data_IF_624234685068
#
_entry.id   IF_624234685068
#
_cell.length_a   1.000
_cell.length_b   1.000
_cell.length_c   1.000
_cell.angle_alpha   90.00
_cell.angle_beta   90.00
_cell.angle_gamma   90.00
#
_symmetry.space_group_name_H-M   'P 1'
#
loop_
_entity.id
_entity.type
_entity.pdbx_description
1 polymer ?
#
# COMPACT_ATOMS: atom_id res chain seq x y z
N UNK A 1 22.23 36.98 -62.27
CA UNK A 1 21.70 35.35 -62.35
C UNK A 1 21.64 35.84 -60.66
N UNK A 2 20.97 35.80 -60.11
CA UNK A 2 20.65 35.52 -58.74
C UNK A 2 20.09 34.50 -58.31
N UNK A 3 20.51 33.78 -56.65
CA UNK A 3 20.48 32.57 -56.53
C UNK A 3 18.94 32.71 -55.70
N UNK A 4 17.44 31.97 -56.14
CA UNK A 4 16.52 31.93 -55.05
C UNK A 4 16.74 31.54 -53.82
N UNK A 5 16.01 31.88 -52.88
CA UNK A 5 15.95 31.85 -51.34
C UNK A 5 15.57 30.81 -50.85
N UNK A 6 15.89 29.79 -50.20
CA UNK A 6 15.08 28.80 -50.21
C UNK A 6 14.14 29.25 -48.98
N UNK A 7 12.77 29.35 -48.30
CA UNK A 7 12.29 29.64 -47.34
C UNK A 7 12.24 28.39 -46.70
N UNK A 8 12.73 28.06 -45.39
CA UNK A 8 13.07 27.20 -44.06
C UNK A 8 11.50 26.98 -44.00
N UNK A 9 10.67 25.55 -44.04
CA UNK A 9 9.46 25.85 -42.95
C UNK A 9 9.90 25.27 -41.82
N UNK A 10 9.00 26.54 -40.46
CA UNK A 10 9.08 26.38 -39.76
C UNK A 10 8.65 24.49 -39.31
N UNK A 11 9.21 23.94 -38.33
CA UNK A 11 8.37 22.50 -37.75
C UNK A 11 7.33 22.34 -37.35
N UNK A 12 6.75 21.38 -37.94
CA UNK A 12 5.40 21.40 -37.20
C UNK A 12 4.74 21.33 -35.73
N UNK A 13 4.78 22.10 -35.02
CA UNK A 13 4.39 21.74 -33.78
C UNK A 13 3.24 20.92 -33.68
N UNK A 14 4.06 19.60 -33.54
CA UNK A 14 2.96 18.14 -33.10
C UNK A 14 2.39 18.41 -31.38
N UNK A 15 1.63 19.41 -31.45
CA UNK A 15 0.79 19.29 -29.94
C UNK A 15 -0.53 18.04 -30.51
N UNK A 16 -0.24 17.08 -29.79
CA UNK A 16 -1.13 16.01 -29.89
C UNK A 16 -2.42 16.14 -29.23
N UNK A 17 -3.07 16.52 -29.82
CA UNK A 17 -4.78 17.14 -28.91
C UNK A 17 -4.81 16.01 -28.54
N UNK A 18 -5.40 16.34 -27.13
CA UNK A 18 -5.54 15.20 -26.37
C UNK A 18 -7.10 14.92 -26.54
N UNK A 19 -7.06 13.29 -26.54
CA UNK A 19 -8.03 12.68 -27.28
C UNK A 19 -9.66 12.69 -26.24
N UNK A 20 -11.11 12.95 -26.68
CA UNK A 20 -12.41 13.20 -26.26
C UNK A 20 -12.21 12.83 -24.83
N UNK A 21 -11.68 11.23 -24.67
CA UNK A 21 -11.36 10.17 -23.89
C UNK A 21 -10.85 10.31 -22.73
N UNK A 22 -9.72 11.10 -23.33
CA UNK A 22 -8.54 11.09 -22.23
C UNK A 22 -8.84 12.90 -21.83
N UNK A 23 -10.02 14.05 -21.96
CA UNK A 23 -10.47 14.68 -21.49
C UNK A 23 -11.27 14.65 -20.51
N UNK A 24 -12.17 13.60 -20.86
CA UNK A 24 -13.41 12.93 -20.33
C UNK A 24 -13.03 12.11 -18.68
N UNK A 25 -11.54 11.64 -18.83
CA UNK A 25 -11.12 10.46 -18.03
C UNK A 25 -10.21 11.98 -16.97
N UNK A 26 -9.71 13.33 -17.43
CA UNK A 26 -9.34 13.92 -16.37
C UNK A 26 -10.44 14.92 -15.72
N UNK A 27 -11.65 14.81 -16.31
CA UNK A 27 -13.00 15.85 -15.80
C UNK A 27 -13.40 14.70 -14.69
N UNK A 28 -13.07 13.31 -15.15
CA UNK A 28 -13.57 12.45 -13.67
C UNK A 28 -12.41 12.42 -12.21
N UNK A 29 -11.01 12.99 -13.13
CA UNK A 29 -10.27 12.62 -11.60
C UNK A 29 -10.09 14.21 -10.64
N UNK A 30 -10.66 15.39 -11.73
CA UNK A 30 -11.19 16.48 -10.73
C UNK A 30 -12.18 16.20 -10.19
N UNK A 31 -13.31 15.61 -10.24
CA UNK A 31 -13.94 15.26 -9.62
C UNK A 31 -13.60 14.48 -8.19
N UNK A 32 -13.12 13.57 -8.14
CA UNK A 32 -12.94 12.59 -7.68
C UNK A 32 -11.76 13.16 -6.04
N UNK A 33 -10.52 14.40 -7.02
CA UNK A 33 -10.17 15.28 -6.12
C UNK A 33 -11.02 15.84 -5.46
N UNK A 34 -11.79 17.56 -5.50
CA UNK A 34 -12.47 18.26 -5.77
C UNK A 34 -14.21 18.13 -4.25
N UNK A 35 -14.88 17.05 -5.68
CA UNK A 35 -15.95 16.57 -4.58
C UNK A 35 -15.71 15.42 -3.80
N UNK A 36 -15.39 14.42 -4.10
CA UNK A 36 -15.47 13.12 -3.04
C UNK A 36 -14.18 13.16 -2.20
N UNK A 37 -12.70 14.36 -2.63
CA UNK A 37 -11.95 14.64 -1.57
C UNK A 37 -11.16 13.48 -1.39
N UNK A 38 -10.88 12.66 -2.77
CA UNK A 38 -10.16 11.68 -2.61
C UNK A 38 -8.39 11.92 -1.81
N UNK A 39 -7.70 11.09 -0.82
CA UNK A 39 -6.50 11.38 -1.18
C UNK A 39 -5.24 10.90 -2.32
N UNK A 40 -4.56 12.04 -2.32
CA UNK A 40 -3.99 12.02 -3.28
C UNK A 40 -2.72 10.66 -4.10
N UNK A 41 -2.38 9.83 -3.03
CA UNK A 41 -2.10 8.46 -3.30
C UNK A 41 -2.78 7.50 -4.64
N UNK A 42 -4.53 7.76 -3.56
CA UNK A 42 -5.74 7.14 -4.44
C UNK A 42 -5.86 7.84 -5.54
N UNK A 43 -5.89 8.78 -5.88
CA UNK A 43 -6.01 9.32 -7.32
C UNK A 43 -4.82 9.68 -8.13
N UNK A 44 -3.68 9.27 -7.23
CA UNK A 44 -2.52 8.90 -9.00
C UNK A 44 -2.81 7.36 -8.59
N UNK A 45 -3.39 6.10 -8.17
CA UNK A 45 -3.62 5.10 -8.26
C UNK A 45 -4.44 4.85 -9.27
N UNK A 46 -5.73 6.08 -9.58
CA UNK A 46 -6.82 6.13 -10.23
C UNK A 46 -6.44 6.40 -11.66
N UNK A 47 -5.28 7.81 -11.45
CA UNK A 47 -4.89 8.23 -12.84
C UNK A 47 -3.88 7.13 -13.51
N UNK A 48 -2.94 6.41 -13.13
CA UNK A 48 -2.05 5.36 -13.28
C UNK A 48 -3.49 4.06 -14.45
N UNK A 49 -4.48 3.77 -13.64
CA UNK A 49 -5.01 3.27 -13.96
C UNK A 49 -6.14 3.39 -15.06
N UNK A 50 -6.72 4.29 -15.42
CA UNK A 50 -7.53 5.36 -16.04
C UNK A 50 -6.46 5.55 -17.60
N UNK A 51 -5.32 5.81 -17.55
CA UNK A 51 -4.29 6.29 -18.26
C UNK A 51 -4.04 4.72 -19.29
N UNK A 52 -4.41 3.64 -18.31
CA UNK A 52 -4.20 2.22 -19.03
C UNK A 52 -4.99 1.79 -19.67
N UNK A 53 -6.38 2.45 -19.91
CA UNK A 53 -7.89 2.53 -20.26
C UNK A 53 -7.91 3.24 -21.82
N UNK A 54 -7.10 4.34 -20.97
CA UNK A 54 -7.31 5.71 -22.71
C UNK A 54 -5.88 4.64 -23.20
N UNK A 55 -5.40 4.47 -23.26
CA UNK A 55 -4.37 3.63 -24.23
C UNK A 55 -4.57 2.70 -24.58
N UNK A 56 -5.25 1.85 -23.90
CA UNK A 56 -6.08 1.02 -24.86
C UNK A 56 -7.07 1.10 -26.09
N UNK A 57 -7.77 2.03 -25.68
CA UNK A 57 -8.69 2.73 -26.07
C UNK A 57 -8.41 3.29 -27.42
N UNK A 58 -7.68 4.00 -27.33
CA UNK A 58 -6.60 4.63 -28.40
C UNK A 58 -6.07 4.31 -29.02
N UNK A 59 -5.01 3.48 -28.86
CA UNK A 59 -3.92 2.64 -29.50
C UNK A 59 -4.54 1.26 -29.82
N UNK A 60 -4.48 0.50 -29.12
CA UNK A 60 -4.57 -0.98 -28.77
C UNK A 60 -5.63 -1.54 -29.35
N UNK A 61 -6.87 -1.24 -28.84
CA UNK A 61 -8.29 -1.55 -29.61
C UNK A 61 -8.14 -3.54 -29.33
N UNK A 62 -9.01 -4.06 -29.97
CA UNK A 62 -9.40 -5.44 -29.41
C UNK A 62 -9.89 -5.96 -30.66
N UNK A 63 -8.60 -6.08 -31.47
CA UNK A 63 -9.54 -6.32 -33.51
C UNK A 63 -10.92 -5.81 -33.67
N UNK A 64 -11.19 -6.38 -34.51
CA UNK A 64 -12.63 -5.80 -35.28
C UNK A 64 -13.62 -5.84 -34.48
N UNK A 65 -13.88 -6.61 -33.62
CA UNK A 65 -14.65 -6.16 -32.50
C UNK A 65 -14.78 -4.91 -31.25
N UNK A 66 -13.48 -4.33 -31.75
CA UNK A 66 -13.56 -3.27 -30.68
C UNK A 66 -12.12 -2.75 -31.23
N UNK A 67 -12.55 -1.90 -32.10
CA UNK A 67 -11.49 -0.91 -33.00
C UNK A 67 -11.17 0.43 -31.96
N UNK A 68 -10.21 0.88 -32.12
CA UNK A 68 -9.90 1.80 -31.06
C UNK A 68 -10.77 3.30 -31.70
N UNK A 69 -10.90 3.83 -30.51
CA UNK A 69 -11.91 4.69 -30.09
C UNK A 69 -11.15 6.30 -29.60
N UNK A 70 -11.80 7.51 -29.97
CA UNK A 70 -10.78 8.64 -29.24
C UNK A 70 -12.17 9.08 -28.59
N UNK A 71 -13.64 9.01 -29.01
CA UNK A 71 -14.84 9.85 -28.12
C UNK A 71 -15.16 8.52 -27.03
N UNK A 72 -15.76 9.34 -25.77
CA UNK A 72 -16.25 8.37 -24.63
C UNK A 72 -17.62 7.99 -25.26
N UNK A 73 -18.42 8.61 -26.32
CA UNK A 73 -19.93 7.89 -26.45
C UNK A 73 -19.52 6.85 -27.83
N UNK A 74 -18.25 6.51 -28.34
CA UNK A 74 -18.31 5.45 -29.07
C UNK A 74 -17.93 4.01 -28.48
N UNK A 75 -17.35 4.23 -26.83
CA UNK A 75 -17.19 2.97 -26.08
C UNK A 75 -18.65 1.97 -26.01
N UNK A 76 -17.77 0.92 -26.60
CA UNK A 76 -19.00 -0.54 -26.47
C UNK A 76 -18.51 -1.43 -24.91
N UNK A 77 -19.73 -2.21 -24.38
CA UNK A 77 -19.62 -3.13 -23.99
C UNK A 77 -18.34 -4.13 -24.52
N UNK A 78 -17.96 -3.98 -25.90
CA UNK A 78 -16.73 -4.80 -26.62
C UNK A 78 -15.51 -4.34 -26.48
N UNK A 79 -15.81 -3.28 -25.97
CA UNK A 79 -14.17 -2.41 -25.70
C UNK A 79 -14.04 -2.53 -24.41
N UNK A 80 -14.93 -2.66 -23.09
CA UNK A 80 -14.62 -2.20 -22.04
C UNK A 80 -14.40 -4.13 -21.73
N UNK A 81 -14.84 -5.38 -22.00
CA UNK A 81 -14.40 -6.47 -22.21
C UNK A 81 -13.32 -6.61 -23.02
N UNK A 82 -12.98 -6.20 -23.88
CA UNK A 82 -11.31 -6.39 -24.82
C UNK A 82 -10.59 -6.18 -23.66
N UNK A 83 -10.52 -4.52 -22.82
CA UNK A 83 -9.99 -4.22 -21.94
C UNK A 83 -9.58 -5.05 -21.07
N UNK A 84 -10.78 -5.50 -20.73
CA UNK A 84 -10.12 -6.88 -19.33
C UNK A 84 -9.89 -8.11 -19.65
N UNK A 85 -9.99 -8.60 -20.74
CA UNK A 85 -8.84 -8.90 -21.45
C UNK A 85 -7.52 -9.15 -21.67
N UNK A 86 -6.76 -7.71 -21.93
CA UNK A 86 -5.94 -7.02 -22.37
C UNK A 86 -5.33 -7.26 -21.17
N UNK A 87 -5.78 -6.47 -20.07
CA UNK A 87 -5.27 -6.74 -18.84
C UNK A 87 -5.24 -8.00 -18.38
N UNK A 88 -5.09 -9.07 -19.16
CA UNK A 88 -4.83 -10.70 -17.82
C UNK A 88 -3.63 -10.67 -19.02
N UNK A 89 -3.53 -10.37 -20.61
CA UNK A 89 -2.51 -11.26 -21.64
C UNK A 89 -1.52 -11.15 -20.91
N UNK A 90 -0.55 -12.75 -20.69
CA UNK A 90 0.31 -12.47 -20.47
C UNK A 90 1.62 -11.53 -21.06
N UNK A 91 2.52 -10.70 -20.54
CA UNK A 91 3.33 -9.43 -21.16
C UNK A 91 4.55 -10.12 -22.21
N UNK A 92 4.14 -9.76 -23.14
CA UNK A 92 5.98 -10.20 -23.89
C UNK A 92 7.29 -9.94 -23.20
N UNK A 93 7.64 -10.96 -23.36
CA UNK A 93 9.50 -11.20 -22.45
C UNK A 93 10.07 -9.61 -22.27
N UNK A 94 10.12 -9.25 -23.17
CA UNK A 94 10.28 -7.46 -23.34
C UNK A 94 9.85 -6.45 -22.43
N UNK A 95 8.30 -6.16 -22.28
CA UNK A 95 7.80 -5.47 -21.35
C UNK A 95 7.92 -6.08 -20.01
N UNK A 96 8.02 -7.17 -19.72
CA UNK A 96 8.17 -7.73 -18.25
C UNK A 96 9.46 -7.25 -17.58
N UNK A 97 10.59 -7.20 -18.64
CA UNK A 97 12.23 -6.22 -18.36
C UNK A 97 11.45 -5.62 -17.67
N UNK A 98 10.77 -4.22 -18.69
CA UNK A 98 10.83 -2.65 -17.85
C UNK A 98 9.09 -2.07 -16.71
N UNK A 99 9.58 -3.27 -16.31
CA UNK A 99 8.12 -3.04 -14.89
C UNK A 99 6.88 -3.08 -15.53
N UNK A 100 6.41 -3.48 -16.62
CA UNK A 100 4.90 -3.26 -17.15
C UNK A 100 4.18 -2.32 -17.59
N UNK A 101 5.06 -1.22 -17.36
CA UNK A 101 4.90 -0.06 -18.30
C UNK A 101 3.11 -0.19 -18.78
N UNK A 102 3.36 -0.90 -19.37
CA UNK A 102 2.45 -1.45 -20.60
C UNK A 102 0.83 -2.08 -20.31
N UNK A 103 0.52 -2.25 -18.99
CA UNK A 103 -0.72 -2.79 -19.02
C UNK A 103 -1.33 -4.25 -18.75
N UNK A 104 -0.44 -5.31 -19.24
CA UNK A 104 -0.71 -6.56 -19.86
C UNK A 104 0.05 -7.12 -18.54
N UNK A 105 -0.19 -7.99 -18.49
CA UNK A 105 0.13 -9.21 -17.41
C UNK A 105 -0.26 -9.15 -16.20
N UNK A 106 -1.42 -8.28 -15.79
CA UNK A 106 -1.73 -8.03 -14.47
C UNK A 106 -2.37 -8.91 -13.79
N UNK A 107 -1.94 -9.53 -12.26
CA UNK A 107 -3.29 -10.00 -11.57
C UNK A 107 -4.45 -9.79 -11.54
N UNK A 108 -5.47 -11.03 -11.54
CA UNK A 108 -6.83 -10.93 -11.68
C UNK A 108 -6.91 -9.92 -10.34
N UNK A 109 -6.41 -9.97 -9.10
CA UNK A 109 -6.87 -8.89 -7.94
C UNK A 109 -5.85 -7.51 -8.45
N UNK A 110 -5.17 -7.35 -9.40
CA UNK A 110 -5.02 -5.71 -10.00
C UNK A 110 -5.92 -5.44 -11.12
N UNK A 111 -6.06 -6.07 -12.28
CA UNK A 111 -7.15 -5.85 -12.93
C UNK A 111 -8.78 -5.93 -12.69
N UNK A 112 -9.13 -6.46 -11.67
CA UNK A 112 -10.22 -6.20 -10.77
C UNK A 112 -10.67 -4.54 -10.13
N UNK A 113 -8.92 -3.74 -9.72
CA UNK A 113 -9.06 -2.90 -9.37
C UNK A 113 -9.21 -1.72 -10.60
N UNK A 114 -8.62 -1.64 -11.54
CA UNK A 114 -8.53 -1.12 -12.25
C UNK A 114 -10.43 -1.20 -12.88
N UNK A 115 -10.77 -2.30 -13.15
CA UNK A 115 -12.20 -2.28 -13.68
C UNK A 115 -12.62 -1.35 -12.55
N UNK A 116 -12.88 -1.37 -11.65
CA UNK A 116 -13.52 -0.87 -10.19
C UNK A 116 -13.19 0.97 -10.86
N UNK A 117 -12.01 1.70 -11.44
CA UNK A 117 -11.96 2.65 -11.71
C UNK A 117 -12.16 2.93 -12.78
N UNK A 118 -12.46 2.03 -14.05
CA UNK A 118 -13.13 2.30 -15.17
C UNK A 118 -14.74 2.50 -14.86
N UNK A 119 -15.61 1.23 -14.13
CA UNK A 119 -16.66 1.07 -13.61
C UNK A 119 -16.80 3.12 -13.54
N UNK A 120 -15.88 3.10 -12.53
CA UNK A 120 -16.47 4.90 -11.59
C UNK A 120 -16.40 5.88 -12.88
N UNK A 121 -15.69 5.77 -13.83
CA UNK A 121 -15.43 7.01 -14.97
C UNK A 121 -16.85 6.99 -15.56
N UNK A 122 -17.03 5.56 -16.30
CA UNK A 122 -18.33 5.88 -16.98
C UNK A 122 -19.83 5.68 -16.04
N UNK A 123 -19.71 5.66 -15.30
CA UNK A 123 -20.84 6.01 -14.65
C UNK A 123 -20.86 7.53 -14.09
N UNK A 124 -19.89 8.22 -13.60
CA UNK A 124 -19.84 9.43 -13.86
C UNK A 124 -19.75 10.11 -14.99
N UNK A 125 -19.16 9.46 -16.46
CA UNK A 125 -19.50 10.16 -17.62
C UNK A 125 -20.96 9.98 -18.04
N UNK A 126 -22.00 9.14 -17.54
CA UNK A 126 -23.32 9.14 -17.65
C UNK A 126 -23.95 10.08 -17.06
N UNK A 127 -23.74 10.06 -15.87
CA UNK A 127 -24.29 11.27 -14.60
C UNK A 127 -24.20 12.73 -15.38
N UNK A 128 -23.26 12.85 -15.66
CA UNK A 128 -22.22 14.26 -16.52
C UNK A 128 -22.85 14.30 -17.98
N UNK A 129 -24.03 13.71 -18.05
CA UNK A 129 -24.19 13.71 -19.63
C UNK A 129 -23.25 13.48 -20.92
N UNK A 130 -21.89 12.75 -20.55
CA UNK A 130 -21.04 12.86 -21.58
C UNK A 130 -21.08 11.60 -22.64
N UNK A 131 -22.02 10.60 -22.26
CA UNK A 131 -22.60 9.65 -22.59
C UNK A 131 -23.98 9.40 -21.87
N UNK A 132 -24.39 8.29 -23.52
CA UNK A 132 -26.06 8.04 -23.43
C UNK A 132 -26.20 6.58 -22.19
N UNK A 133 -24.94 6.08 -22.33
CA UNK A 133 -25.36 4.47 -21.92
C UNK A 133 -23.55 4.65 -20.67
N UNK A 134 -23.88 3.53 -20.26
CA UNK A 134 -22.72 3.52 -19.00
C UNK A 134 -22.46 1.47 -19.57
N UNK A 135 -21.62 1.19 -20.56
CA UNK A 135 -20.84 -0.01 -21.05
C UNK A 135 -20.09 -0.67 -20.17
N UNK A 136 -19.70 -0.14 -19.21
CA UNK A 136 -18.98 -0.78 -18.17
C UNK A 136 -19.47 -1.48 -16.85
N UNK A 137 -21.10 -1.06 -16.71
CA UNK A 137 -21.79 -1.29 -15.82
C UNK A 137 -22.15 -3.23 -16.48
N UNK A 138 -22.19 -3.38 -17.70
CA UNK A 138 -22.18 -4.66 -17.88
C UNK A 138 -21.20 -5.81 -17.29
N UNK A 139 -20.08 -5.14 -17.51
CA UNK A 139 -18.64 -5.73 -17.23
C UNK A 139 -18.44 -6.14 -15.80
N UNK A 140 -18.50 -7.52 -15.59
CA UNK A 140 -17.84 -7.42 -14.22
C UNK A 140 -16.14 -7.79 -13.77
N UNK A 141 -15.82 -7.21 -12.75
CA UNK A 141 -14.53 -6.69 -12.57
C UNK A 141 -14.47 -8.68 -12.61
N UNK A 142 -12.98 -8.94 -12.79
CA UNK A 142 -11.99 -10.28 -12.47
C UNK A 142 -12.41 -10.89 -11.45
N UNK A 143 -12.89 -11.98 -11.24
CA UNK A 143 -12.69 -12.44 -9.39
C UNK A 143 -11.67 -13.27 -9.17
N UNK A 144 -10.99 -12.38 -8.46
CA UNK A 144 -9.61 -12.59 -7.82
C UNK A 144 -9.75 -14.15 -6.86
N UNK A 145 -9.11 -15.43 -7.20
CA UNK A 145 -9.08 -16.71 -6.70
C UNK A 145 -9.16 -16.29 -5.14
N UNK A 146 -10.18 -16.62 -4.55
CA UNK A 146 -10.01 -16.69 -2.68
C UNK A 146 -8.67 -17.45 -2.42
N UNK A 147 -7.58 -16.57 -2.31
CA UNK A 147 -6.34 -17.61 -1.57
C UNK A 147 -6.84 -16.31 0.00
N UNK A 148 -7.39 -16.79 0.93
CA UNK A 148 -7.00 -16.44 2.52
C UNK A 148 -5.56 -16.33 2.71
N UNK A 149 -4.88 -15.28 3.08
CA UNK A 149 -3.88 -15.43 3.09
C UNK A 149 -3.75 -15.97 5.00
N UNK A 150 -2.73 -17.33 4.68
CA UNK A 150 -2.57 -17.91 6.11
C UNK A 150 -1.99 -17.09 6.99
N UNK A 151 -2.60 -17.27 8.28
CA UNK A 151 -1.69 -16.56 9.19
C UNK A 151 -0.18 -17.73 9.00
N UNK A 152 0.59 -16.89 9.54
CA UNK A 152 2.27 -17.47 9.37
C UNK A 152 2.16 -17.92 11.60
N UNK A 153 2.54 -19.32 11.23
CA UNK A 153 2.31 -19.71 13.15
C UNK A 153 3.25 -18.92 14.06
N UNK A 154 3.29 -18.67 15.35
CA UNK A 154 4.51 -17.84 15.97
C UNK A 154 5.66 -18.54 16.19
N UNK A 155 5.94 -19.71 15.92
CA UNK A 155 7.06 -20.39 15.46
C UNK A 155 7.82 -19.50 13.87
N UNK A 156 7.19 -19.83 13.06
CA UNK A 156 7.67 -19.17 12.11
C UNK A 156 7.74 -17.44 12.30
N UNK A 157 6.79 -16.70 12.85
CA UNK A 157 7.79 -15.56 13.15
C UNK A 157 8.65 -15.24 13.98
N UNK A 158 8.57 -15.83 14.86
CA UNK A 158 9.70 -15.85 15.93
C UNK A 158 11.34 -15.86 14.47
N UNK A 159 11.50 -17.06 13.92
CA UNK A 159 12.44 -17.38 13.41
C UNK A 159 12.55 -16.24 12.20
N UNK A 160 11.38 -15.20 11.95
CA UNK A 160 11.43 -13.99 10.85
C UNK A 160 12.27 -12.88 11.68
N UNK A 161 11.49 -12.67 12.69
CA UNK A 161 12.30 -11.87 13.47
C UNK A 161 13.50 -11.91 14.33
N UNK A 162 14.22 -13.17 14.07
CA UNK A 162 15.56 -13.47 14.68
C UNK A 162 16.66 -13.29 13.14
N UNK A 163 15.66 -13.46 12.34
CA UNK A 163 16.95 -13.45 11.18
C UNK A 163 18.03 -12.03 11.01
N UNK A 164 17.46 -11.32 11.13
CA UNK A 164 18.29 -10.11 10.40
C UNK A 164 19.97 -10.16 11.84
N UNK A 165 20.75 -10.09 11.26
CA UNK A 165 22.40 -9.99 11.86
C UNK A 165 22.34 -9.00 12.97
N UNK A 166 22.41 -9.02 14.23
CA UNK A 166 22.35 -7.66 15.20
C UNK A 166 23.65 -7.71 15.32
N UNK A 167 24.80 -7.77 14.57
CA UNK A 167 26.03 -7.21 14.61
C UNK A 167 25.94 -5.90 13.27
N UNK A 168 25.30 -5.87 12.76
CA UNK A 168 24.95 -4.71 11.61
C UNK A 168 24.13 -3.89 12.23
N UNK A 169 23.92 -2.25 12.07
CA UNK A 169 23.88 -1.38 11.91
C UNK A 169 22.43 -1.31 10.95
N UNK A 170 22.33 -1.80 10.07
CA UNK A 170 21.15 -1.99 9.43
C UNK A 170 20.38 -3.50 9.82
N UNK A 171 21.51 -4.56 10.30
CA UNK A 171 20.25 -6.07 10.82
C UNK A 171 19.62 -5.61 12.08
N UNK A 172 20.35 -4.60 13.11
CA UNK A 172 20.11 -3.67 14.43
C UNK A 172 18.42 -3.01 13.70
N UNK A 173 18.47 -2.43 12.82
CA UNK A 173 17.17 -1.39 12.21
C UNK A 173 16.33 -2.52 11.86
N UNK A 174 16.69 -3.50 10.79
CA UNK A 174 15.60 -4.67 10.34
C UNK A 174 15.16 -5.13 11.44
N UNK A 175 15.86 -5.77 12.64
CA UNK A 175 15.14 -6.65 13.77
C UNK A 175 14.25 -6.04 14.03
N UNK A 176 14.41 -4.38 14.68
CA UNK A 176 13.89 -3.66 15.39
C UNK A 176 12.46 -2.59 14.46
N UNK A 177 12.63 -3.06 13.24
CA UNK A 177 11.71 -2.89 12.67
C UNK A 177 10.27 -3.90 12.29
N UNK A 178 11.62 -5.25 12.38
CA UNK A 178 10.29 -6.32 11.77
C UNK A 178 9.45 -6.42 13.32
N UNK A 179 10.42 -6.19 14.29
CA UNK A 179 9.41 -6.55 15.76
C UNK A 179 8.51 -5.44 16.03
N UNK A 180 8.45 -4.15 15.75
CA UNK A 180 7.31 -3.37 15.58
C UNK A 180 6.21 -3.86 15.07
N UNK A 181 6.91 -4.11 13.73
CA UNK A 181 5.42 -4.42 12.65
C UNK A 181 4.60 -5.03 13.34
N UNK A 182 5.09 -6.68 13.88
CA UNK A 182 4.36 -7.40 14.26
C UNK A 182 3.62 -7.00 15.77
N UNK A 183 4.37 -6.23 16.81
CA UNK A 183 4.36 -6.63 17.90
C UNK A 183 2.94 -5.06 17.75
N UNK A 184 2.92 -4.48 16.93
CA UNK A 184 1.88 -3.55 17.21
C UNK A 184 0.61 -3.91 15.97
N UNK A 185 0.83 -4.88 14.98
CA UNK A 185 0.09 -4.77 13.94
C UNK A 185 -0.02 -3.55 12.75
N UNK A 186 1.25 -2.53 12.73
CA UNK A 186 1.32 -1.49 12.62
C UNK A 186 1.50 -1.47 10.90
N UNK A 187 0.98 -0.69 10.22
CA UNK A 187 0.82 -0.68 8.57
C UNK A 187 2.32 -0.08 8.24
N UNK A 188 2.82 -0.56 7.40
CA UNK A 188 4.34 -0.22 6.64
C UNK A 188 4.58 2.07 7.04
N UNK A 189 3.46 2.64 6.66
CA UNK A 189 3.21 3.82 6.62
C UNK A 189 3.55 4.32 7.63
N UNK A 190 3.15 4.01 8.66
CA UNK A 190 2.69 4.10 10.35
C UNK A 190 3.60 3.86 10.92
N UNK A 191 4.76 2.91 10.66
CA UNK A 191 6.17 2.53 11.18
C UNK A 191 7.23 3.47 10.46
N UNK A 192 6.92 4.12 9.29
CA UNK A 192 7.53 5.08 8.70
C UNK A 192 7.50 7.02 9.18
N UNK A 193 6.57 6.39 9.48
CA UNK A 193 6.02 7.57 10.10
C UNK A 193 6.54 8.24 11.14
N UNK A 194 6.79 7.44 12.23
CA UNK A 194 7.50 7.18 13.80
C UNK A 194 8.71 7.69 13.49
N UNK A 195 8.64 9.42 14.03
CA UNK A 195 9.46 9.98 14.48
C UNK A 195 10.64 9.84 16.15
N UNK A 196 11.17 9.95 16.65
CA UNK A 196 12.20 9.54 17.76
C UNK A 196 11.32 10.38 18.99
N UNK A 197 11.09 11.08 19.24
CA UNK A 197 9.85 12.25 20.32
C UNK A 197 8.66 10.67 20.15
N UNK A 198 8.21 10.48 19.41
CA UNK A 198 6.96 9.27 19.38
C UNK A 198 7.57 8.33 20.52
N UNK A 199 8.77 7.82 20.23
CA UNK A 199 9.03 6.55 20.90
C UNK A 199 9.55 6.95 22.10
N UNK A 200 9.99 8.06 21.85
CA UNK A 200 10.59 8.41 23.39
C UNK A 200 9.35 8.84 24.78
N UNK A 201 8.38 9.39 24.15
CA UNK A 201 7.01 9.40 25.04
C UNK A 201 6.89 7.96 25.17
N UNK A 202 6.65 7.19 24.34
CA UNK A 202 6.12 5.76 24.40
C UNK A 202 6.99 4.91 25.86
N UNK A 203 8.13 5.30 25.51
CA UNK A 203 9.24 4.75 26.29
C UNK A 203 8.88 4.93 27.93
N UNK A 204 9.19 6.52 28.32
CA UNK A 204 8.39 6.89 29.07
C UNK A 204 7.12 6.82 30.15
N UNK A 205 6.29 6.80 28.95
CA UNK A 205 4.98 6.17 29.54
C UNK A 205 4.85 4.65 30.27
N UNK A 206 5.89 3.89 29.67
CA UNK A 206 6.04 2.65 29.93
C UNK A 206 6.93 2.52 31.77
N UNK A 207 7.55 3.01 31.83
CA UNK A 207 8.57 3.28 32.79
C UNK A 207 7.48 3.71 34.00
N UNK A 208 6.70 4.97 33.87
CA UNK A 208 6.14 5.41 34.74
C UNK A 208 4.43 4.13 35.62
N UNK A 209 4.21 3.61 34.48
CA UNK A 209 2.74 2.50 34.60
C UNK A 209 3.74 1.45 35.25
N UNK A 210 4.68 0.94 35.03
CA UNK A 210 5.43 0.08 35.57
C UNK A 210 4.12 -1.43 34.69
N UNK A 211 4.36 -0.95 33.28
CA UNK A 211 3.90 -1.67 32.24
C UNK A 211 4.37 -1.87 31.07
N UNK A 212 3.94 -1.94 30.10
CA UNK A 212 3.77 -1.98 28.90
C UNK A 212 3.87 -1.05 28.27
N UNK A 213 5.12 -0.35 27.44
CA UNK A 213 4.46 1.25 27.15
C UNK A 213 3.85 0.83 25.95
N UNK A 214 2.75 2.40 25.50
CA UNK A 214 2.04 2.18 24.15
C UNK A 214 2.99 3.12 23.26
N UNK A 215 3.03 3.06 21.87
CA UNK A 215 2.98 3.66 20.71
C UNK A 215 1.34 3.78 20.01
N UNK A 216 1.81 5.36 19.61
CA UNK A 216 0.78 6.11 19.16
C UNK A 216 1.53 6.44 17.49
N UNK A 217 0.40 5.82 17.08
CA UNK A 217 0.28 5.53 15.48
C UNK A 217 -0.48 6.36 14.73
N UNK A 218 -0.32 6.79 13.66
CA UNK A 218 -1.08 7.54 13.05
C UNK A 218 -1.60 7.08 11.47
N UNK A 219 -2.50 6.82 11.89
CA UNK A 219 -3.44 6.29 10.65
C UNK A 219 -3.59 7.00 9.64
N UNK A 220 -4.51 6.62 8.64
CA UNK A 220 -4.96 7.42 7.47
C UNK A 220 -6.12 8.37 7.94
N UNK A 221 -5.82 9.60 7.60
CA UNK A 221 -6.81 10.62 7.99
C UNK A 221 -6.25 11.55 9.15
N UNK A 222 -5.37 11.29 9.55
CA UNK A 222 -4.80 11.74 11.44
C UNK A 222 -5.25 11.28 11.95
N UNK A 223 -6.14 9.97 12.22
CA UNK A 223 -6.31 8.92 13.23
C UNK A 223 -5.90 8.39 13.84
N UNK A 224 -5.74 8.75 14.87
CA UNK A 224 -4.55 8.36 16.03
C UNK A 224 -5.35 6.73 16.77
N UNK A 225 -4.00 6.20 17.49
CA UNK A 225 -4.43 4.78 18.33
C UNK A 225 -3.20 4.52 18.77
N UNK A 226 -3.37 4.18 19.81
CA UNK A 226 -2.58 3.46 20.99
C UNK A 226 -2.38 1.85 20.59
N UNK A 227 -1.22 1.16 20.95
CA UNK A 227 -0.99 -0.34 20.56
C UNK A 227 0.39 -0.69 21.52
N UNK A 228 0.09 -1.60 22.29
CA UNK A 228 1.20 -1.64 23.35
C UNK A 228 2.54 -2.11 22.36
N UNK A 229 3.86 -2.32 22.93
CA UNK A 229 4.75 -2.79 22.56
C UNK A 229 5.26 -3.67 23.55
N UNK A 230 5.49 -5.15 23.17
CA UNK A 230 5.93 -6.10 23.21
C UNK A 230 7.37 -6.16 23.88
N UNK A 231 8.12 -6.75 25.17
CA UNK A 231 9.31 -6.56 25.46
C UNK A 231 10.61 -6.92 24.75
N UNK A 232 10.32 -7.92 23.61
CA UNK A 232 10.97 -7.75 22.49
C UNK A 232 11.34 -6.51 21.67
N UNK A 233 10.09 -6.22 21.35
CA UNK A 233 10.14 -4.85 20.42
C UNK A 233 10.71 -3.63 21.23
N UNK A 234 10.77 -3.64 22.50
CA UNK A 234 11.44 -2.47 23.32
C UNK A 234 12.98 -2.82 22.90
N UNK A 235 13.39 -4.41 23.94
CA UNK A 235 14.53 -4.38 23.64
C UNK A 235 15.42 -4.02 22.17
N UNK A 236 14.46 -4.38 20.86
CA UNK A 236 14.95 -4.53 19.70
C UNK A 236 15.28 -2.89 19.02
N UNK A 237 14.41 -2.01 20.10
CA UNK A 237 14.27 -0.69 19.77
C UNK A 237 15.27 -0.04 20.20
N UNK A 238 15.41 -0.22 21.41
CA UNK A 238 16.78 -0.18 22.56
C UNK A 238 18.38 -0.06 21.84
N UNK A 239 18.20 -1.73 21.13
CA UNK A 239 19.58 -1.64 20.64
C UNK A 239 19.86 -1.12 19.28
N UNK A 240 19.01 -0.93 18.25
CA UNK A 240 18.87 -0.06 17.49
C UNK A 240 18.90 1.59 17.66
N UNK A 241 18.80 2.37 18.53
CA UNK A 241 18.73 3.26 19.04
C UNK A 241 19.98 3.70 19.36
N UNK A 242 20.36 3.03 20.50
CA UNK A 242 21.67 3.08 21.07
C UNK A 242 22.62 2.94 20.29
N UNK A 243 23.17 1.68 19.38
CA UNK A 243 24.40 1.01 18.50
C UNK A 243 23.93 1.45 17.31
N UNK A 244 22.58 1.37 16.52
CA UNK A 244 23.12 1.26 15.19
C UNK A 244 22.26 2.68 14.37
N UNK A 245 21.07 3.30 15.28
CA UNK A 245 20.87 4.33 14.58
C UNK A 245 22.01 5.67 14.83
N UNK A 246 22.83 5.69 15.83
CA UNK A 246 23.98 6.99 15.54
C UNK A 246 24.92 6.81 14.09
N UNK A 247 25.51 5.04 13.84
CA UNK A 247 26.00 5.32 12.79
C UNK A 247 25.58 5.52 11.60
N UNK A 248 24.02 5.53 11.04
CA UNK A 248 23.52 5.81 10.12
C UNK A 248 22.87 7.40 9.87
N UNK A 249 22.41 7.67 11.29
CA UNK A 249 22.44 9.44 11.11
C UNK A 249 23.59 10.35 11.04
N UNK A 250 24.61 9.69 10.96
CA UNK A 250 26.16 10.21 10.85
C UNK A 250 26.20 10.74 9.44
N UNK A 251 25.70 9.32 8.26
CA UNK A 251 25.66 9.86 7.09
C UNK A 251 24.89 10.51 6.28
N UNK A 252 23.55 11.37 6.85
CA UNK A 252 22.52 12.12 6.56
C UNK A 252 22.57 13.15 7.43
N UNK A 253 21.27 14.38 6.88
CA UNK A 253 21.37 15.20 7.54
C UNK A 253 20.26 14.77 8.56
N UNK A 254 20.10 15.13 9.99
CA UNK A 254 19.75 14.64 11.53
C UNK A 254 18.54 14.27 10.93
N UNK A 255 17.75 13.42 10.37
CA UNK A 255 15.97 13.27 10.54
C UNK A 255 15.62 12.73 11.79
N UNK A 256 14.63 13.10 12.31
CA UNK A 256 13.66 12.90 13.15
C UNK A 256 13.16 11.44 13.42
N UNK A 257 13.45 10.82 12.38
CA UNK A 257 12.91 9.32 11.60
C UNK A 257 13.45 8.43 12.69
N UNK A 258 12.54 7.96 13.23
CA UNK A 258 12.82 6.52 14.16
C UNK A 258 14.10 5.62 13.02
N UNK A 259 13.28 5.15 11.85
CA UNK A 259 14.35 4.49 11.37
C UNK A 259 14.64 4.86 10.33
N UNK A 260 16.14 4.67 9.82
CA UNK A 260 17.02 5.27 8.87
C UNK A 260 17.26 4.51 7.48
N UNK A 261 17.59 4.94 6.41
CA UNK A 261 18.25 3.49 5.41
C UNK A 261 19.46 4.51 5.40
N UNK A 262 20.01 3.17 4.73
CA UNK A 262 21.61 3.94 4.69
C UNK A 262 22.18 4.47 4.23
N UNK A 263 21.90 6.01 3.84
CA UNK A 263 22.39 7.25 3.98
C UNK A 263 21.83 8.49 4.87
N UNK A 264 21.13 7.99 6.08
CA UNK A 264 20.87 8.75 7.24
C UNK A 264 19.64 9.10 6.82
N UNK A 265 19.09 9.17 5.84
CA UNK A 265 17.46 9.45 5.70
C UNK A 265 16.49 8.97 6.06
N UNK A 266 15.03 9.11 6.44
CA UNK A 266 13.64 8.48 6.63
C UNK A 266 13.78 7.05 5.26
N UNK A 267 13.28 5.59 6.02
CA UNK A 267 13.03 4.59 5.01
C UNK A 267 12.07 4.97 4.02
N UNK A 268 11.92 4.23 3.15
CA UNK A 268 10.91 4.49 2.66
C UNK A 268 9.91 2.65 2.88
N UNK A 269 8.30 2.86 1.76
CA UNK A 269 7.98 1.57 1.81
C UNK A 269 8.31 0.75 1.02
N UNK A 270 9.25 0.78 0.26
CA UNK A 270 10.20 0.03 -0.83
C UNK A 270 11.46 -0.88 0.25
N UNK A 271 11.75 -0.48 1.13
CA UNK A 271 12.64 -0.27 2.50
C UNK A 271 12.01 -1.36 3.03
N UNK A 272 11.26 -1.00 3.86
CA UNK A 272 10.45 -1.91 4.29
C UNK A 272 9.77 -3.29 3.69
N UNK A 273 9.32 -3.24 2.93
CA UNK A 273 9.05 -4.36 1.61
C UNK A 273 10.31 -5.36 1.64
N UNK A 274 11.40 -5.05 1.21
CA UNK A 274 12.75 -5.34 0.71
C UNK A 274 13.68 -6.18 2.64
N UNK A 275 13.06 -5.44 3.58
CA UNK A 275 13.61 -6.01 4.71
C UNK A 275 12.68 -6.94 5.23
N UNK A 276 11.42 -6.90 4.96
CA UNK A 276 10.52 -8.48 5.29
C UNK A 276 11.01 -9.55 4.19
N UNK A 277 11.14 -9.17 3.49
CA UNK A 277 11.15 -10.12 2.02
C UNK A 277 12.81 -10.64 2.43
N UNK A 278 13.56 -10.07 2.33
CA UNK A 278 15.29 -10.63 3.14
C UNK A 278 15.39 -11.39 4.80
N UNK A 279 14.30 -10.74 5.51
CA UNK A 279 14.13 -11.98 6.65
C UNK A 279 13.50 -13.08 6.34
N UNK A 280 12.47 -12.97 5.36
CA UNK A 280 11.84 -14.41 4.46
C UNK A 280 12.96 -15.15 4.55
N UNK A 281 13.73 -15.00 3.22
CA UNK A 281 14.68 -15.47 2.89
C UNK A 281 15.79 -16.12 3.75
N UNK A 282 16.05 -15.04 4.65
CA UNK A 282 17.02 -15.35 5.80
C UNK A 282 16.78 -16.30 7.17
N UNK A 283 15.20 -16.34 6.88
CA UNK A 283 14.85 -17.53 8.25
C UNK A 283 14.21 -18.55 7.08
N UNK A 284 14.48 -19.06 6.11
CA UNK A 284 14.10 -20.10 5.25
C UNK A 284 12.55 -19.84 4.70
N UNK A 285 11.96 -19.11 5.07
CA UNK A 285 10.63 -18.95 4.95
C UNK A 285 10.43 -19.40 3.51
N UNK A 286 10.70 -18.60 2.94
CA UNK A 286 10.65 -18.54 1.10
C UNK A 286 10.86 -19.84 0.98
N UNK A 287 11.65 -20.22 1.20
CA UNK A 287 12.27 -21.92 0.60
C UNK A 287 10.98 -22.88 0.77
N UNK A 288 10.08 -22.42 1.94
CA UNK A 288 8.86 -23.67 2.87
C UNK A 288 8.33 -23.11 1.50
N UNK A 289 7.95 -21.97 0.61
CA UNK A 289 7.00 -21.31 0.11
C UNK A 289 6.02 -19.86 0.62
N UNK A 290 6.09 -20.05 1.46
CA UNK A 290 5.18 -19.18 2.79
C UNK A 290 5.97 -17.77 2.02
N UNK A 291 4.68 -16.92 1.52
CA UNK A 291 5.02 -15.64 1.43
C UNK A 291 4.65 -14.50 2.46
N UNK A 292 5.71 -13.92 2.66
CA UNK A 292 5.69 -13.13 3.70
C UNK A 292 6.10 -11.56 3.18
N UNK A 293 4.57 -10.60 3.76
CA UNK A 293 4.68 -9.30 3.30
C UNK A 293 4.72 -8.35 4.98
N UNK A 294 4.68 -7.16 4.93
CA UNK A 294 4.05 -6.17 5.58
C UNK A 294 2.36 -6.26 6.34
N UNK A 295 1.97 -6.79 4.95
CA UNK A 295 0.25 -7.12 5.29
C UNK A 295 0.00 -8.52 6.18
N UNK A 296 1.07 -9.18 5.51
CA UNK A 296 0.55 -10.80 6.33
C UNK A 296 1.08 -10.52 7.57
N UNK A 297 2.14 -9.76 8.21
CA UNK A 297 2.73 -9.43 9.64
C UNK A 297 1.52 -9.23 10.60
N UNK A 298 0.78 -8.00 10.15
CA UNK A 298 -0.17 -7.74 10.07
C UNK A 298 -1.46 -8.73 10.60
N UNK A 299 -1.96 -9.40 9.86
CA UNK A 299 -2.49 -10.36 9.36
C UNK A 299 -2.24 -11.57 10.58
N UNK A 300 -1.00 -11.93 10.82
CA UNK A 300 -0.70 -12.99 11.46
C UNK A 300 -1.10 -12.15 12.95
N UNK A 301 -0.69 -10.82 13.29
CA UNK A 301 -0.70 -10.03 14.76
C UNK A 301 -2.20 -10.11 14.85
N UNK A 302 -3.39 -9.86 14.03
CA UNK A 302 -4.48 -10.32 14.03
C UNK A 302 -5.11 -11.71 15.04
N UNK A 303 -4.63 -12.48 13.94
CA UNK A 303 -5.04 -13.66 13.70
C UNK A 303 -4.56 -14.37 15.09
N UNK A 304 -3.09 -14.30 15.47
CA UNK A 304 -3.01 -14.93 16.91
C UNK A 304 -3.10 -13.87 18.50
N UNK A 305 -3.79 -12.86 17.89
CA UNK A 305 -4.42 -12.39 19.01
C UNK A 305 -5.97 -13.06 19.29
N UNK A 306 -6.85 -13.44 17.97
CA UNK A 306 -7.55 -14.00 18.30
C UNK A 306 -7.69 -15.33 18.66
N UNK A 307 -6.56 -15.98 18.31
CA UNK A 307 -6.32 -17.19 18.82
C UNK A 307 -5.93 -17.53 20.78
N UNK A 308 -5.18 -16.44 20.77
CA UNK A 308 -5.24 -16.34 22.22
C UNK A 308 -6.36 -15.87 23.00
N UNK A 309 -7.37 -15.78 22.40
CA UNK A 309 -8.77 -15.37 23.07
C UNK A 309 -8.91 -13.88 23.05
N UNK A 310 -8.66 -13.09 22.65
CA UNK A 310 -8.78 -11.67 22.74
C UNK A 310 -10.11 -11.12 21.63
N UNK A 311 -11.53 -10.30 22.27
CA UNK A 311 -12.01 -10.02 21.32
C UNK A 311 -11.59 -9.43 20.67
N UNK A 312 -12.79 -9.29 18.88
CA UNK A 312 -12.60 -9.64 17.70
C UNK A 312 -12.77 -7.60 17.80
N UNK A 313 -13.57 -7.13 18.57
CA UNK A 313 -13.82 -5.21 18.55
C UNK A 313 -12.49 -4.97 19.42
N UNK A 314 -11.24 -5.35 20.08
CA UNK A 314 -9.75 -5.17 20.71
C UNK A 314 -9.39 -5.41 19.97
N UNK A 315 -9.21 -6.23 18.93
CA UNK A 315 -8.38 -6.71 17.67
C UNK A 315 -8.73 -5.24 16.68
N UNK A 316 -10.01 -5.30 16.09
CA UNK A 316 -10.46 -4.01 15.58
C UNK A 316 -9.60 -2.79 15.60
N UNK A 317 -9.51 -2.13 16.99
CA UNK A 317 -9.48 -1.06 17.63
C UNK A 317 -7.74 -0.95 17.43
N UNK A 318 -7.48 -2.17 18.45
CA UNK A 318 -5.72 -2.25 17.73
C UNK A 318 -4.82 -2.07 16.54
N UNK A 319 -6.43 -2.23 15.51
CA UNK A 319 -5.67 -2.61 13.77
C UNK A 319 -6.02 -0.94 13.41
N UNK A 320 -7.39 0.01 14.00
CA UNK A 320 -7.26 0.96 13.59
C UNK A 320 -8.35 1.04 12.57
N UNK A 321 -9.46 -0.05 12.44
CA UNK A 321 -10.29 -0.18 11.25
C UNK A 321 -11.30 0.86 11.56
N UNK A 322 -11.69 1.70 10.59
CA UNK A 322 -12.74 2.76 10.77
C UNK A 322 -13.69 3.00 10.54
N UNK A 323 -14.23 1.31 10.40
CA UNK A 323 -15.67 1.21 9.81
C UNK A 323 -16.37 0.25 11.16
N UNK A 324 -16.92 0.75 11.88
CA UNK A 324 -18.41 0.32 12.93
C UNK A 324 -19.29 1.45 13.05
N UNK A 325 -19.91 1.52 11.69
CA UNK A 325 -21.16 2.28 11.69
C UNK A 325 -22.22 1.25 12.40
N UNK A 326 -22.38 1.69 14.35
CA UNK A 326 -23.23 1.46 15.16
C UNK A 326 -23.00 2.60 16.37
N UNK A 327 -23.25 3.30 16.07
CA UNK A 327 -23.52 4.32 17.71
C UNK A 327 -24.34 3.33 18.55
N UNK A 328 -24.16 2.62 18.89
CA UNK A 328 -24.52 1.77 20.53
C UNK A 328 -23.60 1.92 21.19
N UNK A 329 -23.83 2.18 22.48
CA UNK A 329 -23.19 2.05 23.75
C UNK A 329 -21.76 1.75 23.80
N UNK A 330 -20.71 2.60 24.50
CA UNK A 330 -19.75 3.00 24.01
C UNK A 330 -19.31 2.42 25.78
N UNK A 331 -19.22 0.99 26.04
CA UNK A 331 -17.87 0.64 26.99
C UNK A 331 -16.77 0.85 26.19
N UNK A 332 -16.13 2.11 26.89
CA UNK A 332 -15.02 2.25 26.99
C UNK A 332 -13.44 1.37 26.89
N UNK A 333 -13.49 0.97 25.95
CA UNK A 333 -11.94 0.33 26.04
C UNK A 333 -10.78 0.91 26.59
N UNK A 334 -10.30 0.95 27.78
CA UNK A 334 -9.37 1.96 28.72
C UNK A 334 -8.37 1.49 28.10
N UNK A 335 -7.03 1.95 28.49
CA UNK A 335 -5.83 1.73 28.14
C UNK A 335 -4.97 0.68 28.78
N UNK A 336 -5.47 0.49 30.17
CA UNK A 336 -5.27 -0.65 30.28
C UNK A 336 -6.24 -2.52 29.88
N UNK A 337 -6.86 -1.94 29.68
CA UNK A 337 -7.84 -3.00 28.86
C UNK A 337 -7.56 -3.71 27.95
N UNK A 338 -6.85 -2.49 26.80
CA UNK A 338 -6.37 -3.12 26.19
C UNK A 338 -4.76 -3.64 26.53
N UNK A 339 -4.06 -3.44 27.30
CA UNK A 339 -2.98 -3.94 27.57
C UNK A 339 -2.95 -5.17 28.05
N UNK A 340 -3.74 -5.71 28.52
CA UNK A 340 -4.23 -6.91 29.49
C UNK A 340 -4.36 -7.77 28.62
N UNK A 341 -5.76 -7.37 27.66
CA UNK A 341 -5.82 -8.25 26.40
C UNK A 341 -4.69 -8.90 25.70
N UNK A 342 -3.78 -7.54 25.27
CA UNK A 342 -3.00 -7.86 24.75
C UNK A 342 -1.39 -8.57 25.15
N UNK A 343 -1.21 -8.51 26.54
CA UNK A 343 -0.60 -9.33 27.43
C UNK A 343 -0.86 -11.14 28.01
N UNK A 344 -2.27 -10.70 27.48
CA UNK A 344 -2.51 -12.45 27.59
C UNK A 344 -2.47 -12.87 26.35
N UNK A 345 -2.52 -12.51 25.21
CA UNK A 345 -3.18 -12.43 23.91
C UNK A 345 -1.57 -12.61 22.90
N UNK A 346 -1.08 -12.24 23.03
CA UNK A 346 0.12 -12.13 22.18
C UNK A 346 1.23 -12.49 22.61
N UNK A 347 1.38 -13.46 21.04
CA UNK A 347 2.98 -14.29 21.06
C UNK A 347 3.85 -13.89 22.07
N UNK A 348 4.39 -12.43 21.89
CA UNK A 348 5.60 -11.71 22.46
C UNK A 348 5.14 -11.03 23.44
N UNK A 349 4.42 -11.24 24.21
CA UNK A 349 3.64 -10.22 25.45
C UNK A 349 5.20 -10.57 26.70
N UNK A 350 5.75 -11.58 26.81
CA UNK A 350 6.36 -12.25 27.89
C UNK A 350 7.63 -12.12 27.13
#
# INVERSE_FOLDING_TARGET
>A
MSPVSRASRPPAESSAASSAVQRAVERYLQHLAVERGLAANTLSAYRRDLARYVRFLTEVGDGAQAPPVGDPREITVAHVTGFVRWLQRPAPPKEAADGGADGAGLSARSAARVVVAVRGAHRFWLLEDLTEHDPAAQVPPPTPGMRLPKAISAERITRLLEAPDPSTPAGLRDRALLEVLYSTGARASEVIGLDVDDLSAALRSGEQSSGLPFLRLFGKGSKQRMVPLGRPAVAALDAWMVRGRPELAAKGKADAAVFLNQRGGRISRQTVWNTVTQAADGSGLSAEGVEVSPHTLRHSFATHLLEGGADLRVVQELLGHASVTTTQVYTLVTADSLREVWAMAHPRAH
#
